data_IF_210470975308
#
_entry.id   IF_210470975308
#
_cell.length_a   1.000
_cell.length_b   1.000
_cell.length_c   1.000
_cell.angle_alpha   90.00
_cell.angle_beta   90.00
_cell.angle_gamma   90.00
#
_symmetry.space_group_name_H-M   'P 1'
#
loop_
_entity.id
_entity.type
_entity.pdbx_description
1 polymer ?
#
# COMPACT_ATOMS: atom_id res chain seq x y z
N UNK A 1 -2.00 -12.20 -20.36
CA UNK A 1 -0.95 -12.51 -20.14
C UNK A 1 0.38 -12.46 -21.01
N UNK A 2 0.25 -12.62 -22.25
CA UNK A 2 1.57 -12.57 -23.38
C UNK A 2 1.73 -11.31 -22.99
N UNK A 3 0.59 -10.19 -23.35
CA UNK A 3 0.61 -8.62 -23.40
C UNK A 3 1.38 -8.58 -22.23
N UNK A 4 1.07 -8.82 -21.25
CA UNK A 4 1.27 -8.69 -19.50
C UNK A 4 2.83 -8.30 -19.28
N UNK A 5 2.96 -9.99 -19.94
CA UNK A 5 5.32 -10.43 -19.78
C UNK A 5 5.36 -9.29 -21.18
N UNK A 6 5.00 -8.82 -22.01
CA UNK A 6 5.96 -8.08 -22.92
C UNK A 6 5.78 -6.55 -21.88
N UNK A 7 5.14 -5.72 -21.32
CA UNK A 7 4.82 -4.93 -20.99
C UNK A 7 5.42 -4.72 -19.35
N UNK A 8 5.30 -5.70 -18.69
CA UNK A 8 6.09 -5.48 -17.19
C UNK A 8 6.89 -6.47 -16.88
N UNK A 9 6.99 -7.50 -17.83
CA UNK A 9 7.89 -8.46 -17.07
C UNK A 9 9.29 -8.18 -17.32
N UNK A 10 9.81 -8.54 -15.94
CA UNK A 10 11.17 -8.33 -15.79
C UNK A 10 11.28 -6.33 -14.78
N UNK A 11 10.07 -6.23 -14.96
CA UNK A 11 10.28 -5.05 -14.11
C UNK A 11 10.52 -5.06 -12.54
N UNK A 12 11.28 -4.78 -12.03
CA UNK A 12 11.87 -4.78 -10.55
C UNK A 12 11.50 -3.49 -9.74
N UNK A 13 11.23 -3.53 -8.56
CA UNK A 13 11.21 -2.65 -7.53
C UNK A 13 11.77 -3.27 -6.24
N UNK A 14 13.20 -2.06 -5.73
CA UNK A 14 13.44 -2.36 -4.79
C UNK A 14 12.80 -1.89 -3.76
N UNK A 15 11.86 -2.93 -2.92
CA UNK A 15 11.17 -2.73 -1.89
C UNK A 15 12.46 -2.62 -1.09
N UNK A 16 11.83 -1.94 0.30
CA UNK A 16 12.84 -1.88 1.67
C UNK A 16 12.70 -2.52 2.52
N UNK A 17 13.31 -3.69 2.27
CA UNK A 17 14.12 -4.69 2.71
C UNK A 17 15.50 -5.96 1.51
N UNK A 18 15.39 -6.66 2.34
CA UNK A 18 15.76 -7.99 1.12
C UNK A 18 14.69 -8.47 0.37
N UNK A 19 13.28 -8.34 0.31
CA UNK A 19 12.19 -8.64 -0.13
C UNK A 19 11.98 -8.18 -1.26
N UNK A 20 12.02 -8.43 -2.43
CA UNK A 20 11.98 -7.70 -3.50
C UNK A 20 10.32 -7.97 -4.24
N UNK A 21 9.96 -7.13 -5.09
CA UNK A 21 9.19 -7.16 -6.00
C UNK A 21 9.27 -7.41 -7.48
N UNK A 22 8.61 -8.31 -7.92
CA UNK A 22 9.04 -9.02 -9.59
C UNK A 22 7.85 -8.54 -10.30
N UNK A 23 7.56 -8.12 -11.30
CA UNK A 23 6.78 -7.76 -12.33
C UNK A 23 6.96 -8.99 -13.69
N UNK A 24 6.42 -9.71 -13.74
CA UNK A 24 6.44 -11.27 -14.80
C UNK A 24 5.22 -12.15 -14.28
N UNK A 25 5.38 -13.20 -15.39
CA UNK A 25 4.62 -14.42 -15.05
C UNK A 25 5.53 -15.39 -14.19
N UNK A 26 4.91 -15.84 -12.99
CA UNK A 26 5.62 -16.55 -11.94
C UNK A 26 5.36 -17.84 -12.21
N UNK A 27 6.46 -18.45 -12.67
CA UNK A 27 6.40 -20.11 -12.94
C UNK A 27 5.83 -20.72 -14.75
N UNK A 28 4.89 -21.43 -14.72
CA UNK A 28 3.89 -22.44 -15.35
C UNK A 28 2.74 -21.63 -15.04
N UNK A 29 2.52 -20.24 -15.02
CA UNK A 29 0.94 -19.33 -15.05
C UNK A 29 0.09 -19.94 -15.42
N UNK A 30 -1.10 -19.87 -15.06
CA UNK A 30 -2.58 -20.94 -15.32
C UNK A 30 -3.36 -19.72 -15.01
N UNK A 31 -4.27 -19.31 -16.10
CA UNK A 31 -5.58 -18.56 -15.54
C UNK A 31 -6.16 -19.37 -15.03
N UNK A 32 -7.12 -18.72 -13.61
CA UNK A 32 -8.34 -19.27 -13.21
C UNK A 32 -9.32 -18.52 -12.75
N UNK A 33 -10.36 -18.52 -12.90
CA UNK A 33 -11.82 -18.03 -12.25
C UNK A 33 -11.96 -17.57 -10.95
N UNK A 34 -11.85 -16.18 -10.86
CA UNK A 34 -12.36 -15.92 -9.02
C UNK A 34 -13.84 -15.14 -9.17
N UNK A 35 -14.36 -14.69 -8.42
CA UNK A 35 -15.14 -14.18 -8.22
C UNK A 35 -15.34 -12.83 -8.92
N UNK A 36 -14.25 -12.05 -9.60
CA UNK A 36 -13.93 -11.22 -9.84
C UNK A 36 -13.57 -10.87 -11.27
N UNK A 37 -13.86 -12.21 -11.90
CA UNK A 37 -13.42 -12.86 -13.34
C UNK A 37 -12.08 -13.44 -12.90
N UNK A 38 -11.91 -13.87 -14.55
CA UNK A 38 -10.48 -14.54 -15.03
C UNK A 38 -9.68 -13.73 -14.58
N UNK A 39 -8.23 -14.39 -13.72
CA UNK A 39 -7.33 -13.72 -12.96
C UNK A 39 -6.25 -14.96 -13.32
N UNK A 40 -4.75 -14.43 -13.07
CA UNK A 40 -3.27 -15.42 -12.88
C UNK A 40 -2.24 -14.62 -12.13
N UNK A 41 -1.52 -15.43 -11.40
CA UNK A 41 -0.04 -14.81 -10.96
C UNK A 41 0.55 -13.95 -11.75
N UNK A 42 1.18 -12.99 -11.50
CA UNK A 42 1.88 -12.38 -12.08
C UNK A 42 2.72 -11.15 -11.89
N UNK A 43 2.38 -11.21 -10.29
CA UNK A 43 3.38 -10.22 -9.84
C UNK A 43 3.85 -10.86 -8.14
N UNK A 44 5.31 -11.07 -8.28
CA UNK A 44 5.75 -11.74 -6.88
C UNK A 44 5.88 -10.45 -6.26
N UNK A 45 5.24 -10.54 -4.57
CA UNK A 45 5.13 -9.43 -3.78
C UNK A 45 6.08 -10.39 -2.77
N UNK A 46 7.03 -10.49 -2.61
CA UNK A 46 7.92 -10.80 -1.67
C UNK A 46 7.12 -10.14 -0.18
N UNK A 47 7.32 -8.92 -0.15
CA UNK A 47 6.81 -8.61 1.13
C UNK A 47 5.16 -8.91 2.01
N UNK A 48 4.42 -9.44 0.98
CA UNK A 48 3.26 -10.28 1.31
C UNK A 48 3.62 -11.75 1.47
N UNK A 49 4.76 -12.43 1.42
CA UNK A 49 4.27 -13.71 1.62
C UNK A 49 3.60 -14.62 0.18
N UNK A 50 2.84 -13.84 -0.57
CA UNK A 50 1.90 -14.58 -1.04
C UNK A 50 1.57 -13.80 -2.93
N UNK A 51 1.43 -14.66 -3.92
CA UNK A 51 1.31 -14.33 -5.49
C UNK A 51 0.53 -13.37 -5.49
N UNK A 52 0.45 -12.27 -6.08
CA UNK A 52 -0.16 -10.83 -6.48
C UNK A 52 -0.45 -11.27 -7.77
N UNK A 53 -2.38 -11.70 -7.91
CA UNK A 53 -2.89 -12.08 -9.17
C UNK A 53 -3.11 -10.53 -9.82
N UNK A 54 -3.66 -10.97 -11.36
CA UNK A 54 -3.75 -10.25 -11.96
C UNK A 54 -4.93 -10.16 -12.91
N UNK A 55 -5.78 -9.64 -12.71
CA UNK A 55 -7.04 -9.84 -13.44
C UNK A 55 -7.26 -9.60 -15.08
N UNK A 56 -8.03 -10.12 -16.00
CA UNK A 56 -7.82 -9.81 -17.03
C UNK A 56 -8.27 -8.32 -17.85
N UNK A 57 -8.85 -7.63 -16.77
CA UNK A 57 -9.21 -6.19 -16.84
C UNK A 57 -7.85 -5.63 -16.38
N UNK A 58 -6.33 -6.01 -15.65
CA UNK A 58 -5.22 -5.21 -15.34
C UNK A 58 -5.83 -4.61 -14.08
N UNK A 59 -6.50 -4.88 -13.17
CA UNK A 59 -6.59 -4.69 -11.85
C UNK A 59 -5.19 -5.84 -10.98
N UNK A 60 -4.82 -5.53 -9.68
CA UNK A 60 -4.33 -6.36 -9.25
C UNK A 60 -5.21 -6.78 -7.79
N UNK A 61 -4.94 -7.35 -7.60
CA UNK A 61 -5.44 -7.90 -6.35
C UNK A 61 -4.38 -9.66 -5.64
N UNK A 62 -5.75 -10.05 -4.39
CA UNK A 62 -4.90 -11.04 -3.52
C UNK A 62 -5.78 -11.73 -3.44
N UNK A 63 -5.67 -13.36 -3.08
CA UNK A 63 -6.64 -14.17 -2.50
C UNK A 63 -5.70 -14.70 -1.54
N UNK A 64 -6.47 -15.04 -0.57
CA UNK A 64 -6.01 -15.66 1.14
C UNK A 64 -6.95 -16.67 1.33
N UNK A 65 -6.19 -17.45 1.13
CA UNK A 65 -6.74 -19.15 1.80
C UNK A 65 -8.43 -19.06 1.39
N UNK A 66 -9.07 -18.87 2.73
CA UNK A 66 -10.68 -19.19 2.16
C UNK A 66 -11.43 -18.05 2.33
N UNK A 67 -10.47 -16.78 1.91
CA UNK A 67 -11.06 -15.86 1.91
C UNK A 67 -11.22 -15.36 0.21
N UNK A 68 -12.03 -14.39 -0.27
CA UNK A 68 -12.41 -14.18 -1.42
C UNK A 68 -11.16 -13.00 -2.39
N UNK A 69 -10.87 -13.13 -2.93
CA UNK A 69 -10.59 -12.11 -3.82
C UNK A 69 -10.58 -10.58 -3.37
N UNK A 70 -9.22 -10.11 -2.73
CA UNK A 70 -9.08 -8.57 -2.21
C UNK A 70 -8.54 -7.87 -3.39
N UNK A 71 -9.47 -6.73 -4.22
CA UNK A 71 -8.69 -6.07 -5.22
C UNK A 71 -7.77 -5.18 -4.40
N UNK A 72 -6.49 -4.89 -4.87
CA UNK A 72 -5.38 -4.36 -3.67
C UNK A 72 -5.45 -2.58 -4.48
N UNK A 73 -4.66 -3.01 -6.28
CA UNK A 73 -4.40 -2.02 -7.28
C UNK A 73 -5.81 -1.52 -8.07
N UNK A 74 -6.24 -0.67 -8.88
CA UNK A 74 -6.99 -0.44 -9.74
C UNK A 74 -6.39 -1.31 -11.70
N UNK A 75 -5.20 -1.19 -10.82
CA UNK A 75 -4.07 -1.54 -12.49
C UNK A 75 -2.76 -1.88 -11.84
N UNK A 76 -2.13 -2.37 -12.70
CA UNK A 76 -0.88 -2.91 -12.90
C UNK A 76 -0.05 -1.30 -12.71
N UNK A 77 -0.55 -0.48 -13.40
CA UNK A 77 0.15 1.06 -13.99
C UNK A 77 0.00 1.75 -12.25
N UNK A 78 -1.01 1.44 -12.21
CA UNK A 78 -1.32 2.87 -10.30
C UNK A 78 -0.55 1.98 -9.62
N UNK A 79 0.16 0.79 -9.53
CA UNK A 79 0.46 0.17 -8.54
C UNK A 79 2.21 0.64 -8.79
N UNK A 80 2.55 0.51 -10.44
CA UNK A 80 3.72 1.12 -10.88
C UNK A 80 4.05 2.20 -10.21
N UNK A 81 3.11 3.20 -10.07
CA UNK A 81 3.26 5.04 -10.02
C UNK A 81 3.52 4.42 -8.54
N UNK A 82 2.65 3.88 -7.65
CA UNK A 82 2.69 4.07 -6.12
C UNK A 82 4.30 3.31 -6.06
N UNK A 83 5.00 2.61 -6.04
CA UNK A 83 5.96 2.62 -6.30
C UNK A 83 7.16 3.47 -6.58
N UNK A 84 7.29 4.15 -7.81
CA UNK A 84 7.87 5.13 -7.84
C UNK A 84 7.82 6.49 -6.78
N UNK A 85 6.75 6.56 -6.35
CA UNK A 85 6.60 7.67 -5.26
C UNK A 85 6.90 7.01 -4.48
N UNK A 86 6.78 5.93 -3.62
CA UNK A 86 7.64 5.53 -2.76
C UNK A 86 8.85 5.61 -2.97
N UNK A 87 9.74 5.31 -3.90
CA UNK A 87 11.02 5.06 -4.04
C UNK A 87 11.38 6.76 -3.78
N UNK A 88 10.52 7.80 -3.72
CA UNK A 88 11.01 9.19 -3.77
C UNK A 88 11.45 9.65 -2.24
N UNK A 89 10.19 9.36 -1.96
CA UNK A 89 9.91 9.78 -0.16
C UNK A 89 10.35 8.46 0.87
N UNK A 90 10.74 7.35 0.39
CA UNK A 90 11.34 6.66 1.68
C UNK A 90 12.36 6.77 2.61
N UNK A 91 12.97 7.57 1.61
CA UNK A 91 14.55 8.61 2.40
C UNK A 91 14.27 9.29 3.85
N UNK A 92 13.32 9.98 3.83
CA UNK A 92 12.77 10.94 4.28
C UNK A 92 12.27 11.23 6.07
N UNK A 93 12.76 11.68 6.56
CA UNK A 93 12.12 11.52 7.55
C UNK A 93 10.26 11.11 7.69
N UNK A 94 10.16 9.90 9.01
CA UNK A 94 8.66 9.46 9.05
C UNK A 94 8.11 8.92 9.95
N UNK A 95 7.00 9.07 10.23
CA UNK A 95 5.81 8.16 11.15
C UNK A 95 5.12 7.11 10.70
N UNK A 96 4.58 6.52 11.45
CA UNK A 96 3.70 5.01 10.69
C UNK A 96 2.55 5.30 12.04
N UNK A 97 1.45 4.85 11.60
CA UNK A 97 0.23 5.23 12.22
C UNK A 97 -0.62 3.72 11.76
N UNK A 98 -1.54 3.07 12.71
CA UNK A 98 -2.33 2.08 12.29
C UNK A 98 -3.63 2.54 12.66
N UNK A 99 -4.56 1.76 11.80
CA UNK A 99 -5.92 1.64 11.72
C UNK A 99 -6.59 1.06 11.82
N UNK A 100 -7.93 0.66 12.39
CA UNK A 100 -8.50 -0.39 12.24
C UNK A 100 -9.75 0.35 11.38
N UNK A 101 -10.29 -0.27 10.60
CA UNK A 101 -10.83 0.40 9.45
C UNK A 101 -12.24 -0.95 9.64
N UNK A 102 -13.34 -0.19 9.91
CA UNK A 102 -14.78 -1.36 9.28
C UNK A 102 -14.09 -2.59 8.09
N UNK A 103 -14.94 -3.43 8.00
CA UNK A 103 -14.10 -4.50 6.68
C UNK A 103 -15.06 -3.58 5.22
N UNK A 104 -14.06 -3.52 4.53
CA UNK A 104 -14.81 -2.93 3.23
C UNK A 104 -15.07 -1.72 2.91
N UNK A 105 -14.73 -0.83 4.00
CA UNK A 105 -14.76 0.49 3.82
C UNK A 105 -13.61 1.02 3.49
N UNK A 106 -13.24 2.20 2.44
CA UNK A 106 -12.02 2.59 2.39
C UNK A 106 -11.94 3.92 2.80
N UNK A 107 -10.72 4.28 3.66
CA UNK A 107 -10.72 5.37 4.62
C UNK A 107 -10.44 6.67 4.00
N UNK A 108 -11.32 7.57 4.21
CA UNK A 108 -11.10 8.83 3.68
C UNK A 108 -10.46 10.29 4.65
N UNK A 109 -9.75 10.78 4.12
CA UNK A 109 -8.52 11.76 4.29
C UNK A 109 -9.13 12.74 3.83
N UNK A 110 -9.80 14.50 4.57
CA UNK A 110 -9.81 15.27 3.97
C UNK A 110 -9.14 16.43 4.56
N UNK A 111 -7.65 16.28 5.60
CA UNK A 111 -7.44 17.31 6.21
C UNK A 111 -6.98 18.33 5.29
N UNK A 112 -7.05 19.77 6.09
CA UNK A 112 -6.67 20.73 5.78
C UNK A 112 -5.30 20.99 5.03
N UNK A 113 -4.32 20.22 6.14
CA UNK A 113 -2.67 20.37 6.13
C UNK A 113 -2.40 19.16 5.55
N UNK A 114 -2.92 17.92 4.99
CA UNK A 114 -2.91 16.74 4.09
C UNK A 114 -2.25 17.60 2.61
N UNK A 115 -0.88 17.21 1.96
CA UNK A 115 -0.74 16.88 0.66
C UNK A 115 -1.99 16.57 -0.20
N UNK A 116 -1.94 17.33 -1.55
CA UNK A 116 -2.79 17.10 -2.65
C UNK A 116 -3.39 15.18 -2.79
N UNK A 117 -4.05 14.64 -3.37
CA UNK A 117 -3.97 13.46 -3.43
C UNK A 117 -3.48 13.30 -5.07
N UNK A 118 -2.90 12.09 -4.89
CA UNK A 118 -2.35 11.22 -6.53
C UNK A 118 -2.94 10.45 -6.56
N UNK A 119 -4.09 11.07 -7.60
CA UNK A 119 -4.61 9.99 -8.25
C UNK A 119 -3.97 8.45 -9.03
N UNK A 120 -2.94 9.00 -9.66
CA UNK A 120 -2.24 7.84 -10.47
C UNK A 120 -1.78 7.11 -9.69
N UNK A 121 -1.03 7.19 -8.84
CA UNK A 121 -0.66 6.09 -7.51
C UNK A 121 -1.50 5.87 -6.61
N UNK A 122 -2.61 6.37 -6.50
CA UNK A 122 -3.81 6.01 -5.38
C UNK A 122 -4.94 4.92 -6.38
N UNK A 123 -5.37 3.87 -5.49
CA UNK A 123 -5.80 2.74 -5.68
C UNK A 123 -7.02 2.24 -4.98
N UNK A 124 -7.98 1.03 -4.73
CA UNK A 124 -8.57 0.91 -3.51
C UNK A 124 -8.12 0.22 -2.27
N UNK A 125 -6.97 -0.57 -2.30
CA UNK A 125 -6.12 -0.80 -1.25
C UNK A 125 -5.03 0.15 -0.79
N UNK A 126 -4.69 0.81 -1.37
CA UNK A 126 -3.49 1.75 -1.74
C UNK A 126 -3.62 3.63 -2.28
N UNK A 127 -3.43 4.33 -0.82
CA UNK A 127 -3.93 5.69 -0.99
C UNK A 127 -2.58 6.46 -1.01
N UNK A 128 -2.67 7.62 -2.05
CA UNK A 128 -1.63 8.56 -1.47
C UNK A 128 -1.59 9.88 -2.00
N UNK A 129 -1.34 10.88 -1.05
CA UNK A 129 -0.85 12.54 -1.30
C UNK A 129 0.54 12.80 -1.15
N UNK A 130 0.70 13.93 -1.98
CA UNK A 130 2.00 14.22 -2.34
C UNK A 130 2.28 15.72 -2.97
N UNK A 131 2.94 17.02 -2.34
CA UNK A 131 3.21 17.91 -2.46
C UNK A 131 4.79 18.27 -2.93
N UNK A 132 5.53 17.07 -3.45
CA UNK A 132 6.99 17.75 -3.32
C UNK A 132 7.78 17.40 -2.50
N UNK A 133 7.52 17.73 -1.05
CA UNK A 133 8.18 18.36 -0.19
C UNK A 133 7.71 17.14 1.14
N UNK A 134 6.49 16.79 1.27
CA UNK A 134 5.66 15.96 2.00
C UNK A 134 4.60 14.65 1.36
N UNK A 135 5.15 14.04 2.06
CA UNK A 135 3.79 12.81 1.62
C UNK A 135 3.19 11.99 2.70
N UNK A 136 1.76 11.39 2.38
CA UNK A 136 0.77 10.54 3.02
C UNK A 136 0.77 9.07 2.04
N UNK A 137 0.98 7.81 2.84
CA UNK A 137 0.56 7.12 1.97
C UNK A 137 -0.73 6.34 3.12
N UNK A 138 -1.29 5.47 2.77
CA UNK A 138 -2.56 5.21 3.26
C UNK A 138 -2.45 3.73 2.81
N UNK A 139 -2.07 2.50 3.18
CA UNK A 139 -2.55 1.98 2.64
C UNK A 139 -3.10 0.60 3.45
N UNK A 140 -3.89 -0.61 2.87
CA UNK A 140 -4.24 -1.85 3.19
C UNK A 140 -3.22 -2.23 3.88
N UNK A 141 -2.91 -3.09 5.36
CA UNK A 141 -2.21 -4.19 5.94
C UNK A 141 -2.86 -5.32 5.98
N UNK A 142 -3.52 -5.88 6.23
CA UNK A 142 -4.45 -7.06 6.77
C UNK A 142 -6.22 -6.82 6.74
N UNK A 143 -6.97 -7.45 5.63
CA UNK A 143 -7.90 -7.75 5.70
C UNK A 143 -8.47 -9.03 5.90
N UNK A 144 -7.64 -9.70 7.10
CA UNK A 144 -8.20 -11.16 7.27
C UNK A 144 -9.00 -11.26 8.57
N UNK A 145 -8.76 -10.72 9.53
CA UNK A 145 -9.50 -10.23 10.50
C UNK A 145 -10.87 -9.61 10.49
N UNK A 146 -12.14 -10.43 11.43
CA UNK A 146 -13.95 -10.58 11.05
C UNK A 146 -14.42 -10.09 11.38
N UNK A 147 -13.84 -8.39 11.65
CA UNK A 147 -14.74 -7.25 12.10
C UNK A 147 -13.76 -5.96 11.58
N UNK A 148 -12.46 -5.88 11.29
CA UNK A 148 -12.20 -4.76 10.58
C UNK A 148 -11.03 -5.19 9.96
N UNK A 149 -9.97 -4.12 9.42
CA UNK A 149 -9.50 -3.92 8.16
C UNK A 149 -8.10 -3.71 8.80
N UNK A 150 -7.16 -3.85 8.97
CA UNK A 150 -5.53 -2.95 9.37
C UNK A 150 -5.29 -2.31 8.22
N UNK A 151 -5.27 -1.14 8.25
CA UNK A 151 -4.64 0.41 7.37
C UNK A 151 -3.76 0.68 7.94
N UNK A 152 -2.33 1.18 7.00
CA UNK A 152 -1.39 1.65 7.98
C UNK A 152 -0.92 2.78 7.44
N UNK A 153 -0.94 4.27 8.11
CA UNK A 153 -0.81 5.58 7.34
C UNK A 153 0.53 5.43 7.85
N UNK A 154 1.55 6.44 6.60
CA UNK A 154 3.32 6.24 6.53
C UNK A 154 2.88 7.77 6.21
N UNK A 155 3.49 8.60 7.13
CA UNK A 155 3.68 10.23 6.80
C UNK A 155 5.21 10.83 6.96
N UNK A 156 5.56 10.99 5.12
CA UNK A 156 6.92 11.77 5.25
C UNK A 156 6.48 13.11 4.75
N UNK A 157 8.12 13.41 5.24
CA UNK A 157 8.22 15.02 5.02
C UNK A 157 9.78 15.00 5.64
N UNK A 158 10.26 15.97 4.73
CA UNK A 158 11.82 16.61 4.71
C UNK A 158 12.12 17.60 5.95
N UNK A 159 10.94 18.11 5.97
CA UNK A 159 10.86 18.85 7.55
C UNK A 159 10.09 18.64 8.46
N UNK A 160 10.73 18.62 9.58
CA UNK A 160 9.88 18.32 10.82
C UNK A 160 8.52 18.67 11.67
N UNK A 161 8.64 19.98 11.30
CA UNK A 161 7.66 20.98 11.46
C UNK A 161 6.38 20.44 10.53
N UNK A 162 6.70 20.72 9.11
CA UNK A 162 5.68 19.66 8.30
C UNK A 162 5.08 18.27 8.48
N UNK A 163 5.83 17.47 8.93
CA UNK A 163 5.84 16.06 9.38
C UNK A 163 4.55 16.24 10.90
N UNK A 164 5.45 16.94 12.13
CA UNK A 164 4.04 16.92 12.98
C UNK A 164 2.74 17.93 12.59
N UNK A 165 2.82 18.63 11.61
CA UNK A 165 1.35 19.08 11.18
C UNK A 165 0.36 18.16 10.64
N UNK A 166 1.47 17.21 9.89
CA UNK A 166 0.54 16.38 9.18
C UNK A 166 0.11 14.93 10.11
N UNK A 167 0.63 15.35 11.08
CA UNK A 167 0.26 13.87 11.93
C UNK A 167 -0.61 14.74 12.80
N UNK A 168 -0.49 15.30 13.14
CA UNK A 168 -1.89 16.25 14.05
C UNK A 168 -3.10 16.72 13.29
N UNK A 169 -3.24 16.84 11.90
CA UNK A 169 -4.19 16.88 10.89
C UNK A 169 -4.99 15.44 10.87
N UNK A 170 -3.81 14.16 10.37
CA UNK A 170 -3.92 13.02 10.85
C UNK A 170 -5.10 12.01 11.86
N UNK A 171 -4.49 12.29 12.85
CA UNK A 171 -4.95 12.29 14.27
C UNK A 171 -6.70 13.00 14.57
N UNK A 172 -6.53 14.43 14.37
CA UNK A 172 -7.53 14.56 14.18
C UNK A 172 -8.86 13.86 13.56
N UNK A 173 -8.72 13.75 12.61
CA UNK A 173 -9.14 12.81 11.54
C UNK A 173 -9.91 11.32 12.18
N UNK A 174 -8.50 10.48 12.59
CA UNK A 174 -9.13 9.19 12.17
C UNK A 174 -8.84 9.05 14.10
N UNK A 175 -9.11 9.82 15.03
CA UNK A 175 -8.50 9.36 16.23
C UNK A 175 -9.56 8.21 16.85
N UNK A 176 -11.27 8.15 16.42
CA UNK A 176 -11.65 7.02 16.62
C UNK A 176 -11.46 5.70 16.32
N UNK A 177 -10.29 5.55 15.17
CA UNK A 177 -9.80 4.49 14.30
C UNK A 177 -8.56 4.02 14.65
N UNK A 178 -7.55 5.08 15.33
CA UNK A 178 -6.54 4.19 15.77
C UNK A 178 -6.16 3.62 16.68
N UNK A 179 -5.07 2.36 16.23
CA UNK A 179 -4.86 1.62 17.29
C UNK A 179 -3.64 2.13 17.78
N UNK A 180 -3.41 2.05 19.30
CA UNK A 180 -2.53 2.42 20.13
C UNK A 180 -1.52 1.43 20.21
N UNK A 181 -0.37 1.55 19.57
CA UNK A 181 0.81 0.72 20.35
C UNK A 181 2.35 0.67 18.96
N UNK A 182 3.04 -0.28 18.92
CA UNK A 182 4.18 -0.68 18.33
C UNK A 182 3.30 -1.36 16.92
N UNK A 183 4.00 0.21 15.79
CA UNK A 183 3.85 -0.77 14.56
C UNK A 183 5.05 -1.35 13.64
N UNK A 184 5.42 -2.35 13.23
CA UNK A 184 6.22 -2.42 12.17
C UNK A 184 6.38 -1.69 11.22
N UNK A 185 8.16 -1.06 11.32
CA UNK A 185 8.40 -0.07 10.05
C UNK A 185 9.20 -0.93 9.21
N UNK A 186 8.72 -1.67 7.99
CA UNK A 186 9.54 -2.38 7.00
C UNK A 186 10.60 -1.22 6.44
N UNK A 187 10.90 0.21 6.40
CA UNK A 187 11.87 0.90 6.16
C UNK A 187 12.94 1.33 7.24
N UNK A 188 12.43 0.90 8.58
CA UNK A 188 13.57 0.69 9.57
C UNK A 188 14.39 -0.38 9.68
N UNK A 189 13.47 -1.62 9.63
CA UNK A 189 13.59 -3.12 9.95
C UNK A 189 12.97 -3.24 11.60
N UNK A 190 12.38 -2.81 11.94
CA UNK A 190 12.09 -1.88 13.49
C UNK A 190 10.39 -2.34 14.10
N UNK A 191 9.74 -2.39 15.27
CA UNK A 191 8.94 -1.60 15.56
C UNK A 191 8.90 -0.43 16.18
N UNK A 192 8.15 0.77 15.79
CA UNK A 192 8.51 1.68 15.88
C UNK A 192 6.71 2.28 16.75
N UNK A 193 7.02 3.25 17.51
CA UNK A 193 6.18 4.01 18.58
C UNK A 193 5.16 4.39 17.39
N UNK A 194 3.56 4.07 17.59
CA UNK A 194 2.87 4.56 16.85
C UNK A 194 2.65 5.84 16.85
N UNK A 195 2.49 7.25 16.03
CA UNK A 195 2.52 8.28 15.72
C UNK A 195 3.80 9.04 16.32
N UNK A 196 5.24 8.27 16.36
CA UNK A 196 6.50 8.98 16.52
C UNK A 196 7.19 8.95 15.00
N UNK A 197 8.12 9.55 15.27
CA UNK A 197 9.14 9.88 14.33
C UNK A 197 9.42 8.34 14.22
N UNK A 198 10.31 7.88 13.31
CA UNK A 198 10.75 6.42 13.31
C UNK A 198 12.39 7.29 13.64
N UNK A 199 13.33 6.33 14.53
CA UNK A 199 14.44 7.17 14.77
C UNK A 199 15.66 6.37 14.84
#
# INVERSE_FOLDING_TARGET
MIAFERRYGGLWCPASGPNRVEYGLDGDTRVYWTAQGWAFYGIVDDDWTWGVEVLLDGRAGMTLADKPLRILNRSVDQRLEAHALFLTVRHWPHLMLELAIPSGMIPVLAGADLPPPVDEASGPADLWWFDGTSAVHLHLNNWWAKDHEIWVARCFSQDATALDRIKASLLNEMTELLQLGEVWCSLCGRHATSGRPCS
#
